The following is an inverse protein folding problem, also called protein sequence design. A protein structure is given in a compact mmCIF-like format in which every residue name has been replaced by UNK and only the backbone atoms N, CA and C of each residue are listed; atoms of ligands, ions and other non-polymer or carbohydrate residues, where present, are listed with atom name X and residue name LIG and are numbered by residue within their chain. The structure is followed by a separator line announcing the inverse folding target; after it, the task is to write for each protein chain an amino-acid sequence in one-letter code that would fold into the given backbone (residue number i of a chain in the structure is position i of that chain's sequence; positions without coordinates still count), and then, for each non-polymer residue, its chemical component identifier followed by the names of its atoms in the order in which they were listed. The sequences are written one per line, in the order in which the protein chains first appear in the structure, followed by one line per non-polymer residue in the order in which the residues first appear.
data_IF_984636420920
#
_entry.id   IF_984636420920
#
_cell.length_a   1.000
_cell.length_b   1.000
_cell.length_c   1.000
_cell.angle_alpha   90.00
_cell.angle_beta   90.00
_cell.angle_gamma   90.00
#
_symmetry.space_group_name_H-M   'P 1'
#
loop_
_entity.id
_entity.type
_entity.pdbx_description
1 polymer ?
#
# COMPACT_ATOMS: atom_id res chain seq x y z
N UNK A 1 14.36 -6.26 -8.53
CA UNK A 1 12.87 -6.29 -8.20
C UNK A 1 12.23 -6.93 -8.24
N UNK A 2 11.28 -7.88 -7.86
CA UNK A 2 10.67 -8.71 -8.76
C UNK A 2 9.11 -7.96 -9.81
N UNK A 3 9.40 -8.69 -10.50
CA UNK A 3 7.70 -8.17 -11.67
C UNK A 3 6.96 -8.85 -11.23
N UNK A 4 5.73 -7.96 -10.63
CA UNK A 4 3.92 -7.94 -10.45
C UNK A 4 3.44 -7.98 -11.69
N UNK A 5 1.84 -8.37 -11.88
CA UNK A 5 1.56 -8.29 -13.00
C UNK A 5 0.66 -6.85 -13.25
N UNK A 6 0.55 -6.21 -12.22
CA UNK A 6 -0.23 -4.94 -12.26
C UNK A 6 0.23 -4.39 -11.37
N UNK A 7 0.25 -2.69 -11.59
CA UNK A 7 0.78 -1.91 -10.59
C UNK A 7 -0.16 -1.18 -9.86
N UNK A 8 -0.61 -1.96 -9.04
CA UNK A 8 -2.01 -2.09 -7.92
C UNK A 8 -2.05 -3.47 -6.66
N UNK A 9 -1.65 -2.75 -5.63
CA UNK A 9 -1.76 -3.07 -4.80
C UNK A 9 -3.63 -3.07 -3.50
N UNK A 10 -3.60 -4.24 -2.69
CA UNK A 10 -4.73 -4.05 -1.93
C UNK A 10 -4.25 -3.31 -0.81
N UNK A 11 -4.83 -2.54 -0.14
CA UNK A 11 -4.45 -1.87 0.52
C UNK A 11 -4.55 -2.25 2.24
N UNK A 12 -3.25 -2.44 3.01
CA UNK A 12 -2.99 -3.08 4.09
C UNK A 12 -3.97 -2.92 5.37
N UNK A 13 -4.85 -3.41 5.32
CA UNK A 13 -6.46 -3.13 5.75
C UNK A 13 -7.07 -4.73 6.32
N UNK A 14 -7.39 -4.92 7.44
CA UNK A 14 -8.45 -6.33 7.80
C UNK A 14 -9.45 -6.39 7.03
N UNK A 15 -10.53 -5.41 6.95
CA UNK A 15 -11.34 -5.63 5.67
C UNK A 15 -11.16 -5.65 4.24
N UNK A 16 -9.64 -5.55 4.13
CA UNK A 16 -9.29 -6.01 2.67
C UNK A 16 -8.63 -6.79 2.24
N UNK A 17 -7.55 -7.50 3.25
CA UNK A 17 -6.52 -8.91 2.78
C UNK A 17 -6.41 -9.61 4.03
N UNK A 18 -6.02 -10.61 4.35
CA UNK A 18 -5.99 -11.64 5.00
C UNK A 18 -4.66 -12.74 4.33
N UNK A 19 -4.74 -13.73 5.30
CA UNK A 19 -3.63 -14.66 5.17
C UNK A 19 -3.39 -15.49 3.63
N UNK A 20 -5.04 -16.04 3.32
CA UNK A 20 -5.68 -16.34 2.35
C UNK A 20 -5.26 -15.89 1.25
N UNK A 21 -5.92 -14.60 1.08
CA UNK A 21 -5.40 -13.64 -0.34
C UNK A 21 -4.30 -13.40 -0.23
N UNK A 22 -3.58 -12.77 0.54
CA UNK A 22 -2.03 -12.77 0.69
C UNK A 22 -1.33 -14.31 -0.23
N UNK A 23 -1.26 -15.09 0.18
CA UNK A 23 -0.96 -16.42 -0.39
C UNK A 23 -0.95 -16.60 -1.81
N UNK A 24 -2.55 -16.38 -2.07
CA UNK A 24 -2.88 -16.05 -3.71
C UNK A 24 -2.45 -15.39 -4.37
N UNK A 25 -2.19 -14.39 -4.00
CA UNK A 25 -1.58 -13.16 -4.71
C UNK A 25 -0.08 -13.32 -4.28
N UNK A 26 0.35 -14.21 -3.72
CA UNK A 26 2.37 -14.44 -4.14
C UNK A 26 2.19 -15.66 -4.84
N UNK A 27 1.07 -16.29 -5.06
CA UNK A 27 1.32 -17.42 -6.12
C UNK A 27 0.64 -16.88 -7.73
N UNK A 28 -0.15 -15.71 -7.64
CA UNK A 28 -0.41 -15.44 -9.09
C UNK A 28 0.37 -13.98 -9.16
N UNK A 29 1.68 -13.82 -8.24
CA UNK A 29 2.36 -12.32 -8.94
C UNK A 29 1.49 -11.20 -9.09
N UNK A 30 0.72 -11.33 -7.81
CA UNK A 30 -0.19 -10.18 -7.55
C UNK A 30 0.87 -9.48 -6.66
N UNK A 31 1.57 -8.07 -6.37
CA UNK A 31 1.93 -7.65 -4.71
C UNK A 31 0.54 -7.25 -3.94
N UNK A 32 1.03 -7.72 -2.66
CA UNK A 32 0.02 -7.15 -1.85
C UNK A 32 0.92 -7.04 -0.56
N UNK A 33 0.38 -6.34 0.24
CA UNK A 33 1.00 -6.06 1.89
C UNK A 33 -0.07 -6.33 3.02
N UNK A 34 0.61 -7.62 3.90
CA UNK A 34 0.29 -8.42 4.93
C UNK A 34 -0.75 -7.21 5.85
N UNK A 35 -1.56 -6.82 6.43
CA UNK A 35 -1.90 -6.21 7.53
C UNK A 35 -1.67 -6.32 8.62
N UNK A 36 -1.10 -5.75 9.78
CA UNK A 36 -0.44 -5.65 11.02
C UNK A 36 -1.34 -5.93 12.06
N UNK A 37 -2.85 -6.07 12.11
CA UNK A 37 -3.79 -5.85 13.28
C UNK A 37 -4.64 -6.85 13.41
N UNK A 38 -3.95 -7.46 14.70
CA UNK A 38 -4.54 -8.96 15.40
C UNK A 38 -4.56 -9.60 14.67
N UNK A 39 -3.05 -9.89 14.07
CA UNK A 39 -2.32 -11.12 13.20
C UNK A 39 -0.85 -11.05 14.29
N UNK A 40 -0.76 -12.96 14.11
CA UNK A 40 0.22 -13.03 14.27
C UNK A 40 0.86 -12.81 13.48
N UNK A 41 2.16 -12.03 13.33
CA UNK A 41 3.16 -11.67 11.96
C UNK A 41 4.16 -12.64 11.95
N UNK A 42 4.60 -12.89 13.36
CA UNK A 42 5.79 -14.23 12.86
C UNK A 42 5.11 -15.64 13.18
N UNK A 43 3.67 -16.14 12.87
CA UNK A 43 3.57 -17.32 12.45
C UNK A 43 3.11 -17.07 10.99
N UNK A 44 2.71 -15.81 10.53
CA UNK A 44 2.19 -15.69 9.24
C UNK A 44 3.74 -15.59 8.83
N UNK A 45 4.94 -15.11 8.69
CA UNK A 45 6.09 -14.95 8.35
C UNK A 45 6.66 -16.38 8.02
N UNK A 46 6.06 -17.17 9.18
CA UNK A 46 6.71 -18.81 9.19
C UNK A 46 6.31 -19.67 8.34
N UNK A 47 4.99 -19.66 8.22
CA UNK A 47 3.75 -20.05 7.10
C UNK A 47 4.18 -20.11 6.10
N UNK A 48 4.29 -18.40 5.34
CA UNK A 48 4.69 -18.06 4.40
C UNK A 48 6.55 -18.99 3.74
N UNK A 49 7.52 -18.89 4.48
CA UNK A 49 8.44 -19.51 4.49
C UNK A 49 8.76 -21.29 4.46
N UNK A 50 7.88 -22.21 5.22
CA UNK A 50 7.64 -23.77 5.15
C UNK A 50 6.79 -23.42 4.09
N UNK A 51 5.67 -22.73 3.37
CA UNK A 51 4.89 -22.96 1.97
C UNK A 51 5.89 -22.52 0.98
N UNK A 52 7.13 -22.18 1.13
CA UNK A 52 7.80 -21.69 -0.24
C UNK A 52 7.20 -20.22 -0.56
N UNK A 53 6.13 -19.11 -0.28
CA UNK A 53 5.73 -18.44 -1.22
C UNK A 53 6.50 -17.67 -2.04
N UNK A 54 6.12 -17.16 -3.49
CA UNK A 54 6.97 -16.47 -3.80
C UNK A 54 7.56 -15.18 -3.47
N UNK A 55 6.20 -14.54 -2.69
CA UNK A 55 6.57 -13.40 -2.17
C UNK A 55 5.99 -13.43 -0.94
N UNK A 56 7.20 -12.48 0.40
CA UNK A 56 6.54 -12.25 1.37
C UNK A 56 6.87 -11.18 2.07
N UNK A 57 5.09 -10.53 2.11
CA UNK A 57 5.39 -8.92 2.40
C UNK A 57 4.55 -8.51 3.63
N UNK A 58 4.89 -7.78 4.68
CA UNK A 58 4.48 -7.83 5.78
C UNK A 58 4.41 -6.30 6.00
N UNK A 59 3.48 -5.65 6.66
CA UNK A 59 3.58 -4.38 7.04
C UNK A 59 3.72 -4.43 8.92
N UNK A 60 4.29 -3.22 9.24
CA UNK A 60 4.54 -2.72 10.39
C UNK A 60 4.80 -1.48 11.30
N UNK A 61 4.61 -0.93 12.20
CA UNK A 61 4.67 0.87 12.66
C UNK A 61 5.66 0.89 13.13
N UNK A 62 5.90 1.72 13.87
CA UNK A 62 7.14 2.21 14.11
C UNK A 62 7.24 1.89 16.04
N UNK A 63 6.28 1.01 16.31
CA UNK A 63 6.14 1.10 18.13
C UNK A 63 7.05 -0.46 17.77
N UNK A 64 8.40 -0.18 19.50
CA UNK A 64 9.00 -1.52 19.58
C UNK A 64 8.32 -2.89 19.45
N UNK A 65 7.16 -2.86 20.59
CA UNK A 65 6.36 -4.15 20.26
C UNK A 65 5.67 -4.74 18.69
N UNK A 66 5.69 -3.44 17.74
CA UNK A 66 5.57 -3.86 16.36
C UNK A 66 6.35 -4.54 15.47
N UNK A 67 7.98 -4.22 16.09
CA UNK A 67 8.93 -5.06 15.47
C UNK A 67 9.47 -5.37 15.74
N UNK A 68 8.88 -5.96 17.20
CA UNK A 68 9.75 -7.24 17.91
C UNK A 68 9.65 -8.50 17.19
N UNK A 69 8.49 -8.64 16.43
CA UNK A 69 8.82 -10.01 15.40
C UNK A 69 9.80 -10.22 14.49
N UNK A 70 10.36 -8.86 13.74
CA UNK A 70 11.25 -8.77 12.55
C UNK A 70 12.54 -9.71 13.61
N UNK A 71 13.08 -9.10 14.96
CA UNK A 71 14.33 -9.78 15.40
C UNK A 71 13.75 -11.25 15.56
N UNK A 72 13.13 -11.31 16.13
CA UNK A 72 12.40 -13.23 16.19
C UNK A 72 12.88 -13.53 15.05
N UNK A 73 11.79 -13.42 13.46
CA UNK A 73 12.30 -13.83 12.33
C UNK A 73 13.23 -13.94 12.10
N UNK A 74 14.40 -12.93 12.17
CA UNK A 74 15.92 -12.67 11.72
C UNK A 74 16.66 -13.55 12.91
N UNK A 75 16.33 -13.93 14.36
CA UNK A 75 16.99 -14.86 14.33
C UNK A 75 16.60 -16.63 14.09
N UNK A 76 15.36 -16.45 13.66
CA UNK A 76 14.82 -17.92 13.28
C UNK A 76 15.45 -18.03 11.29
N UNK A 77 16.06 -16.89 11.26
CA UNK A 77 16.58 -17.18 9.61
C UNK A 77 15.36 -16.67 8.32
N UNK A 78 14.42 -16.37 8.93
CA UNK A 78 13.12 -16.51 7.85
C UNK A 78 13.24 -15.34 7.02
N UNK A 79 13.30 -15.68 5.52
CA UNK A 79 12.81 -14.51 4.64
C UNK A 79 11.70 -13.47 4.87
N UNK A 80 11.73 -12.62 4.59
CA UNK A 80 10.87 -11.24 4.06
C UNK A 80 11.51 -10.50 3.02
N UNK A 81 10.78 -10.56 2.16
CA UNK A 81 10.82 -9.68 0.67
C UNK A 81 10.56 -8.04 0.82
N UNK A 82 9.35 -8.04 1.58
CA UNK A 82 9.08 -6.44 1.55
C UNK A 82 8.69 -6.12 2.71
N UNK A 83 8.97 -5.16 3.23
CA UNK A 83 8.38 -4.42 4.80
C UNK A 83 8.01 -3.25 4.06
N UNK A 84 6.78 -3.02 5.10
CA UNK A 84 5.90 -1.55 4.45
C UNK A 84 5.98 -1.37 6.41
N UNK A 85 6.43 -0.02 6.41
CA UNK A 85 6.37 1.03 7.40
C UNK A 85 5.20 1.82 7.02
N UNK A 86 4.34 1.58 7.76
CA UNK A 86 3.13 2.33 7.91
C UNK A 86 2.46 2.82 9.10
N UNK A 87 2.21 4.11 9.00
CA UNK A 87 1.77 5.25 9.89
C UNK A 87 1.12 6.45 9.17
N UNK A 88 0.53 7.11 10.07
CA UNK A 88 -0.63 8.31 9.78
C UNK A 88 0.34 9.55 9.33
N UNK A 89 1.53 9.60 9.74
CA UNK A 89 2.28 10.48 9.13
C UNK A 89 3.81 10.10 9.43
N UNK A 90 4.29 9.55 8.25
CA UNK A 90 5.66 9.27 8.10
C UNK A 90 7.00 9.86 8.14
N UNK A 91 6.60 11.23 7.85
CA UNK A 91 7.81 12.43 8.20
C UNK A 91 8.15 12.70 9.54
N UNK A 92 8.40 11.49 10.11
CA UNK A 92 9.50 11.86 11.90
C UNK A 92 10.24 10.77 12.17
N UNK A 93 11.01 11.45 13.17
CA UNK A 93 12.22 10.61 13.63
C UNK A 93 11.85 9.27 13.79
N UNK A 94 10.54 8.92 14.38
CA UNK A 94 10.80 7.31 14.61
C UNK A 94 10.29 6.39 13.37
N UNK A 95 9.77 7.06 12.48
CA UNK A 95 10.19 6.56 11.38
C UNK A 95 11.70 6.17 10.60
N UNK A 96 12.13 6.97 10.70
CA UNK A 96 13.82 7.44 10.39
C UNK A 96 14.52 5.97 11.48
N UNK A 97 14.19 6.32 12.10
CA UNK A 97 14.53 5.19 13.95
C UNK A 97 14.00 4.00 12.92
N UNK A 98 12.83 3.25 12.13
CA UNK A 98 12.49 2.50 12.09
C UNK A 98 12.88 1.66 10.87
N UNK A 99 13.20 2.84 9.91
CA UNK A 99 14.01 2.51 8.57
C UNK A 99 15.24 1.96 9.28
N UNK A 100 15.61 2.14 9.57
CA UNK A 100 17.36 2.20 10.18
C UNK A 100 17.68 0.94 10.82
N UNK A 101 16.61 0.44 11.79
CA UNK A 101 16.62 -0.64 12.61
C UNK A 101 16.16 -1.88 11.30
N UNK A 102 15.28 -1.48 10.78
CA UNK A 102 14.27 -2.98 9.35
C UNK A 102 16.01 -3.20 8.75
N UNK A 103 16.87 -1.76 8.02
CA UNK A 103 18.24 -2.21 7.41
C UNK A 103 18.82 -2.95 7.74
N UNK A 104 18.99 -2.60 8.77
CA UNK A 104 20.17 -3.40 9.86
C UNK A 104 19.83 -5.07 10.04
N UNK A 105 18.19 -5.38 10.43
CA UNK A 105 18.21 -6.81 10.63
C UNK A 105 18.07 -7.06 8.80
N UNK A 106 17.14 -6.53 7.72
CA UNK A 106 16.85 -6.73 6.63
C UNK A 106 17.43 -6.32 5.86
N UNK A 107 18.96 -6.37 5.44
CA UNK A 107 19.72 -5.37 4.75
C UNK A 107 19.13 -5.59 3.01
N UNK A 108 18.28 -6.51 2.66
CA UNK A 108 18.23 -7.37 0.83
C UNK A 108 15.93 -6.78 1.16
N UNK A 109 15.57 -6.75 1.98
CA UNK A 109 14.07 -6.43 2.01
C UNK A 109 14.24 -5.08 1.32
N UNK A 110 13.03 -4.97 0.44
CA UNK A 110 12.30 -3.71 0.08
C UNK A 110 11.75 -2.84 0.75
N UNK A 111 12.15 -1.66 1.64
CA UNK A 111 11.60 -1.14 2.41
C UNK A 111 11.06 -0.18 1.95
N UNK A 112 9.10 -0.25 2.03
CA UNK A 112 8.32 0.50 1.88
C UNK A 112 7.72 1.80 3.22
N UNK A 113 7.66 3.16 3.23
CA UNK A 113 7.64 3.29 4.13
C UNK A 113 6.64 4.53 3.74
N UNK A 114 5.63 4.89 4.48
CA UNK A 114 5.16 6.42 4.66
C UNK A 114 3.63 6.13 5.81
N UNK A 115 2.71 7.14 5.61
CA UNK A 115 2.74 7.74 4.87
C UNK A 115 2.93 9.55 4.60
N UNK A 116 3.27 9.98 3.58
CA UNK A 116 3.64 11.34 3.49
C UNK A 116 2.94 12.37 2.67
N UNK A 117 2.59 13.23 2.00
CA UNK A 117 1.85 14.21 1.28
C UNK A 117 2.88 15.14 0.41
N UNK A 118 4.35 15.19 1.19
CA UNK A 118 5.52 16.26 0.23
C UNK A 118 6.05 16.21 -0.42
N UNK A 119 6.84 16.64 -1.10
CA UNK A 119 8.44 16.31 -1.80
C UNK A 119 9.28 16.09 -0.57
N UNK A 120 9.68 17.39 0.28
CA UNK A 120 10.63 16.65 1.59
C UNK A 120 10.27 15.36 2.24
N UNK A 121 8.96 15.35 2.23
CA UNK A 121 8.42 13.72 3.05
C UNK A 121 9.72 13.15 2.50
N UNK A 122 8.71 12.84 0.95
CA UNK A 122 9.33 11.43 0.28
C UNK A 122 10.62 11.76 0.19
N UNK A 123 11.52 12.80 0.19
CA UNK A 123 12.78 12.69 0.29
C UNK A 123 13.62 12.14 1.35
N UNK A 124 13.17 13.06 2.43
CA UNK A 124 13.36 12.06 3.74
C UNK A 124 13.67 11.08 4.13
N UNK A 125 12.49 10.01 3.58
CA UNK A 125 12.10 8.68 3.80
C UNK A 125 13.01 8.19 3.06
N UNK A 126 13.48 8.43 1.83
CA UNK A 126 14.56 7.73 0.89
C UNK A 126 15.65 7.95 1.08
N UNK A 127 15.99 8.97 1.88
CA UNK A 127 17.38 9.58 2.69
C UNK A 127 17.63 8.75 3.63
N UNK A 128 16.48 8.25 4.37
CA UNK A 128 17.10 7.34 5.42
C UNK A 128 16.70 5.66 5.25
N UNK A 129 16.76 5.53 4.10
CA UNK A 129 17.07 4.23 3.30
C UNK A 129 15.97 3.23 2.93
N UNK A 130 14.36 4.37 2.37
CA UNK A 130 13.40 3.62 2.16
C UNK A 130 13.29 3.15 0.50
N UNK A 131 13.19 2.19 0.49
CA UNK A 131 13.48 2.10 -1.55
C UNK A 131 11.97 2.56 -2.20
N UNK A 132 10.68 2.62 -1.45
CA UNK A 132 9.82 3.31 -1.91
C UNK A 132 8.91 3.87 -1.14
N UNK A 133 8.27 5.37 -1.68
CA UNK A 133 7.40 5.86 -0.39
C UNK A 133 5.65 6.02 -0.77
N UNK A 134 5.59 5.37 0.46
CA UNK A 134 3.82 5.50 0.01
C UNK A 134 3.53 6.67 0.50
N UNK A 135 2.38 7.79 -0.42
CA UNK A 135 2.09 8.69 -0.67
C UNK A 135 0.38 9.35 -0.29
N UNK A 136 -0.32 9.97 0.29
CA UNK A 136 -1.16 10.21 0.54
C UNK A 136 -1.93 10.09 2.13
N UNK A 137 -2.28 11.52 2.70
CA UNK A 137 -2.95 11.56 3.79
C UNK A 137 -4.35 11.84 3.76
N UNK A 138 -5.14 11.26 4.88
CA UNK A 138 -6.78 11.74 4.67
C UNK A 138 -7.27 11.60 3.28
N UNK A 139 -6.92 10.64 2.35
CA UNK A 139 -7.76 10.60 1.50
C UNK A 139 -8.34 9.23 1.35
N UNK A 140 -8.13 8.83 2.31
CA UNK A 140 -9.04 7.03 2.17
C UNK A 140 -10.43 7.44 2.52
N UNK A 141 -11.38 6.81 1.74
CA UNK A 141 -12.81 6.77 1.75
C UNK A 141 -13.20 6.70 3.54
N UNK A 142 -12.49 5.72 4.36
CA UNK A 142 -13.31 5.42 5.73
C UNK A 142 -12.05 6.75 6.66
N UNK A 143 -11.41 7.25 5.85
CA UNK A 143 -10.33 8.29 6.88
C UNK A 143 -11.18 9.34 6.93
N UNK A 144 -10.86 10.36 8.64
CA UNK A 144 -11.35 11.31 8.79
C UNK A 144 -10.06 12.32 9.29
N UNK A 145 -9.43 11.93 8.85
CA UNK A 145 -7.97 12.78 9.43
C UNK A 145 -8.19 14.14 8.68
N UNK A 146 -8.29 14.34 7.23
CA UNK A 146 -8.74 15.47 7.51
C UNK A 146 -9.61 16.48 7.58
N UNK A 147 -10.78 15.81 7.92
CA UNK A 147 -11.64 16.59 9.12
C UNK A 147 -11.29 17.16 10.03
N UNK A 148 -10.44 16.16 11.25
CA UNK A 148 -10.02 16.22 12.46
C UNK A 148 -8.86 17.16 12.98
N UNK A 149 -8.29 17.12 11.56
CA UNK A 149 -6.61 18.21 11.88
C UNK A 149 -6.09 18.54 10.63
N UNK A 150 -7.11 18.90 9.54
CA UNK A 150 -6.95 19.59 8.54
C UNK A 150 -5.55 19.37 7.78
N UNK A 151 -4.88 17.95 7.66
CA UNK A 151 -3.88 17.79 7.42
C UNK A 151 -3.79 16.84 5.84
N UNK A 152 -4.06 17.45 5.13
CA UNK A 152 -4.34 16.94 3.89
C UNK A 152 -4.19 17.27 2.46
N UNK A 153 -3.69 16.43 1.40
CA UNK A 153 -3.69 17.24 0.13
C UNK A 153 -4.78 16.27 -0.87
N UNK A 154 -5.28 17.13 -1.97
CA UNK A 154 -6.06 16.81 -3.26
C UNK A 154 -5.08 15.21 -3.44
N UNK A 155 -5.50 14.01 -3.54
CA UNK A 155 -4.40 12.94 -4.24
C UNK A 155 -4.04 13.45 -5.52
N UNK A 156 -4.51 14.20 -6.47
CA UNK A 156 -3.85 13.75 -7.90
C UNK A 156 -2.98 14.95 -7.55
N UNK A 157 -2.98 16.15 -6.78
CA UNK A 157 -1.52 16.65 -6.52
C UNK A 157 -0.81 16.70 -5.57
N UNK A 158 -0.94 15.67 -4.65
CA UNK A 158 -0.10 14.69 -3.87
C UNK A 158 1.08 13.92 -4.76
N UNK A 159 0.15 13.33 -5.21
CA UNK A 159 0.60 11.97 -6.07
C UNK A 159 1.87 13.20 -7.33
N UNK A 160 1.20 13.72 -7.74
CA UNK A 160 2.08 15.01 -8.94
C UNK A 160 3.27 15.94 -8.29
N UNK A 161 3.38 15.84 -6.89
CA UNK A 161 4.27 16.94 -6.51
C UNK A 161 5.18 16.18 -5.90
N UNK A 162 4.85 14.80 -5.25
CA UNK A 162 5.70 13.52 -5.01
C UNK A 162 6.40 12.69 -5.81
N UNK A 163 6.05 12.76 -7.02
CA UNK A 163 6.89 11.66 -8.10
C UNK A 163 7.57 12.71 -8.57
N UNK A 164 8.74 11.73 -9.86
CA UNK A 164 9.83 12.42 -10.31
C UNK A 164 11.08 12.91 -9.56
N UNK A 165 10.61 12.65 -8.51
CA UNK A 165 12.55 12.84 -7.33
C UNK A 165 13.10 12.01 -7.44
N UNK A 166 14.23 12.60 -7.67
CA UNK A 166 15.30 11.61 -7.92
C UNK A 166 16.04 11.45 -6.33
N UNK A 167 16.44 9.79 -6.64
CA UNK A 167 17.01 9.65 -5.39
C UNK A 167 18.48 10.79 -5.21
N UNK A 168 19.06 10.56 -3.88
CA UNK A 168 20.36 11.24 -3.74
C UNK A 168 20.78 10.24 -3.80
N UNK A 169 21.49 9.69 -4.71
CA UNK A 169 22.68 8.67 -4.84
C UNK A 169 24.13 9.21 -4.95
N UNK A 170 25.26 9.17 -4.49
CA UNK A 170 26.44 9.65 -4.90
C UNK A 170 26.59 8.95 -6.51
N UNK A 171 26.57 9.71 -7.52
CA UNK A 171 26.42 9.60 -9.07
C UNK A 171 28.03 8.66 -9.11
N UNK A 172 28.29 7.34 -9.85
CA UNK A 172 29.47 7.48 -10.43
C UNK A 172 28.88 7.87 -11.77
N UNK A 173 30.18 7.94 -12.49
CA UNK A 173 30.29 9.21 -13.77
C UNK A 173 29.08 8.24 -14.51
N UNK A 174 28.00 8.30 -15.41
CA UNK A 174 27.29 7.27 -16.23
C UNK A 174 26.07 6.66 -15.55
N UNK A 175 25.46 6.41 -14.75
CA UNK A 175 24.39 6.38 -13.92
C UNK A 175 23.76 7.21 -13.86
N UNK A 176 21.99 6.60 -14.48
CA UNK A 176 20.91 6.96 -15.13
C UNK A 176 20.36 7.63 -13.49
N UNK A 177 19.98 9.26 -13.65
CA UNK A 177 19.34 9.19 -12.63
C UNK A 177 17.57 8.20 -12.36
N UNK A 178 17.58 7.71 -11.48
CA UNK A 178 16.58 7.05 -10.66
C UNK A 178 15.87 7.61 -9.85
N UNK A 179 14.48 7.60 -10.59
CA UNK A 179 13.00 8.66 -9.65
C UNK A 179 13.30 7.76 -8.24
N UNK A 180 13.14 8.18 -6.79
CA UNK A 180 12.17 7.68 -6.19
C UNK A 180 10.89 7.27 -6.24
N UNK A 181 10.30 5.54 -6.22
CA UNK A 181 9.33 5.04 -6.39
C UNK A 181 8.35 5.42 -5.39
N UNK A 182 7.00 5.96 -5.87
CA UNK A 182 5.81 6.21 -4.88
C UNK A 182 4.87 5.07 -5.02
N UNK A 183 3.92 4.82 -3.93
CA UNK A 183 2.72 4.13 -4.14
C UNK A 183 1.75 5.58 -3.72
N UNK A 184 0.82 5.19 -4.55
CA UNK A 184 -0.39 6.35 -4.49
C UNK A 184 -1.14 6.06 -3.76
N UNK A 185 -1.20 6.14 -2.34
CA UNK A 185 -2.36 5.66 -1.50
C UNK A 185 -3.41 6.08 -1.10
N UNK A 186 -5.17 5.97 -1.58
CA UNK A 186 -5.97 6.57 -1.20
C UNK A 186 -6.37 7.24 -2.67
N UNK A 187 -8.09 7.69 -1.81
CA UNK A 187 -8.91 8.30 -2.80
C UNK A 187 -8.87 7.74 -4.49
N UNK A 188 -8.97 6.33 -4.21
CA UNK A 188 -9.38 5.45 -5.69
C UNK A 188 -10.76 4.76 -5.22
N UNK A 189 -11.66 5.18 -6.43
CA UNK A 189 -12.85 5.12 -6.05
C UNK A 189 -13.40 4.08 -7.39
N UNK A 190 -12.27 4.06 -8.60
CA UNK A 190 -12.84 3.50 -10.14
C UNK A 190 -11.59 3.11 -10.15
N UNK A 191 -11.64 2.04 -11.56
CA UNK A 191 -10.09 1.91 -12.47
C UNK A 191 -9.28 3.28 -12.91
N UNK A 192 -10.60 3.86 -13.66
CA UNK A 192 -10.00 5.12 -14.00
C UNK A 192 -8.67 5.91 -13.10
N UNK A 193 -9.40 6.21 -11.84
CA UNK A 193 -8.40 6.48 -11.08
C UNK A 193 -7.23 5.91 -10.54
N UNK A 194 -6.90 4.62 -11.01
CA UNK A 194 -5.74 4.07 -11.04
C UNK A 194 -4.90 4.73 -12.19
N UNK A 195 -5.47 4.48 -13.53
CA UNK A 195 -5.10 5.12 -14.60
C UNK A 195 -4.41 6.46 -14.39
N UNK A 196 -5.08 7.43 -13.64
CA UNK A 196 -5.09 9.12 -13.50
C UNK A 196 -3.68 9.23 -12.58
N UNK A 197 -3.82 8.33 -11.71
CA UNK A 197 -2.45 8.07 -10.27
C UNK A 197 -1.03 7.72 -11.16
N UNK A 198 -1.48 6.39 -12.24
CA UNK A 198 -0.33 6.56 -12.98
C UNK A 198 0.18 7.33 -13.76
N UNK A 199 -0.37 8.25 -14.37
CA UNK A 199 -0.07 9.19 -15.36
C UNK A 199 0.33 10.51 -14.39
N UNK A 200 0.07 10.33 -12.92
CA UNK A 200 0.63 11.49 -12.57
C UNK A 200 2.02 10.85 -11.73
N UNK A 201 2.80 10.12 -12.49
CA UNK A 201 3.82 9.04 -12.29
C UNK A 201 4.03 8.25 -10.88
N UNK A 202 2.81 7.71 -10.68
CA UNK A 202 2.83 7.06 -9.29
C UNK A 202 3.28 5.69 -10.19
N UNK A 203 3.83 4.64 -9.38
CA UNK A 203 4.98 3.79 -9.61
C UNK A 203 4.18 2.51 -9.53
N UNK A 204 3.04 2.73 -8.70
CA UNK A 204 1.94 1.83 -8.36
C UNK A 204 0.89 2.53 -7.22
N UNK A 205 -0.29 1.51 -7.29
CA UNK A 205 -1.68 2.23 -6.86
C UNK A 205 -2.08 1.19 -5.72
N UNK A 206 -2.60 2.09 -4.59
CA UNK A 206 -2.84 1.24 -3.60
C UNK A 206 -4.74 1.56 -3.51
N UNK A 207 -5.04 0.67 -3.42
CA UNK A 207 -6.98 0.68 -3.20
C UNK A 207 -7.54 -0.13 -2.42
N UNK A 208 -8.37 0.40 -1.75
CA UNK A 208 -9.05 -0.51 -0.30
C UNK A 208 -10.14 -0.88 -1.00
N UNK A 209 -11.35 0.11 -0.65
CA UNK A 209 -13.00 0.24 -1.68
C UNK A 209 -13.46 -0.95 -2.39
N UNK A 210 -11.94 -0.76 -3.32
CA UNK A 210 -12.53 -1.80 -4.63
C UNK A 210 -12.04 -2.82 -4.35
N UNK A 211 -11.49 -3.25 -3.35
CA UNK A 211 -11.06 -4.78 -3.07
C UNK A 211 -11.75 -4.90 -2.13
N UNK A 212 -12.06 -3.98 -1.01
CA UNK A 212 -13.12 -4.70 0.07
C UNK A 212 -14.40 -4.40 0.17
N UNK A 213 -14.55 -4.06 -1.35
CA UNK A 213 -16.08 -4.67 -1.90
C UNK A 213 -16.51 -5.84 -2.23
N UNK A 214 -15.16 -6.73 -2.81
CA UNK A 214 -15.22 -8.04 -3.28
C UNK A 214 -15.96 -8.96 -2.57
N UNK A 215 -16.68 -10.46 -3.09
CA UNK A 215 -17.65 -10.85 -2.60
C UNK A 215 -16.56 -11.75 -1.81
N UNK A 216 -15.41 -12.14 -1.75
CA UNK A 216 -14.37 -12.83 -1.35
C UNK A 216 -13.69 -12.30 -0.27
N UNK A 217 -13.82 -10.64 -0.24
CA UNK A 217 -12.76 -10.33 0.74
C UNK A 217 -13.26 -10.45 2.43
N UNK A 218 -11.77 -10.07 2.83
CA UNK A 218 -12.45 -10.59 4.22
C UNK A 218 -13.06 -9.41 5.18
N UNK A 219 -13.87 -8.51 4.25
CA UNK A 219 -14.69 -7.71 4.94
C UNK A 219 -16.02 -8.22 5.54
N UNK A 220 -16.52 -8.11 6.66
CA UNK A 220 -17.73 -8.54 7.20
C UNK A 220 -18.79 -8.10 5.93
N UNK A 221 -19.79 -9.37 5.71
CA UNK A 221 -20.66 -9.07 5.30
C UNK A 221 -22.23 -8.87 5.84
N UNK A 222 -23.08 -7.89 5.33
CA UNK A 222 -23.84 -7.92 6.11
C UNK A 222 -25.22 -7.32 4.92
N UNK A 223 -26.44 -7.86 4.92
CA UNK A 223 -27.36 -8.34 4.20
C UNK A 223 -28.19 -7.28 4.74
N UNK A 224 -28.95 -5.80 4.17
CA UNK A 224 -30.21 -5.36 4.61
C UNK A 224 -31.26 -5.66 3.12
N UNK A 225 -32.06 -5.52 3.67
CA UNK A 225 -33.78 -5.38 2.60
C UNK A 225 -32.85 -6.18 1.48
N UNK A 226 -32.25 -7.25 1.05
CA UNK A 226 -31.80 -8.08 0.28
C UNK A 226 -30.71 -7.70 -0.38
N UNK A 227 -30.34 -6.82 -0.31
CA UNK A 227 -29.13 -5.79 -0.81
C UNK A 227 -27.22 -6.69 0.26
N UNK A 228 -26.68 -6.78 -0.52
CA UNK A 228 -25.60 -7.22 0.09
C UNK A 228 -24.02 -6.41 0.57
N UNK A 229 -24.14 -5.84 1.49
CA UNK A 229 -22.84 -4.78 1.67
C UNK A 229 -21.52 -5.22 2.43
N UNK A 230 -20.35 -4.97 2.53
CA UNK A 230 -19.39 -5.23 2.73
C UNK A 230 -18.89 -3.82 3.96
N UNK A 231 -18.43 -4.49 5.21
CA UNK A 231 -18.05 -3.41 6.06
C UNK A 231 -16.70 -3.25 6.19
N UNK A 232 -16.54 -1.76 6.20
CA UNK A 232 -15.06 -1.09 5.49
C UNK A 232 -14.86 0.05 6.33
N UNK A 233 -13.60 -0.63 7.36
CA UNK A 233 -13.15 0.60 7.87
C UNK A 233 -11.95 1.18 8.00
N UNK A 234 -11.23 2.61 8.51
CA UNK A 234 -10.14 2.66 8.04
C UNK A 234 -8.96 2.09 9.19
N UNK A 235 -7.49 1.60 9.08
CA UNK A 235 -6.76 1.76 10.19
C UNK A 235 -7.42 2.13 11.35
N UNK A 236 -7.28 3.55 11.58
CA UNK A 236 -6.76 4.53 12.59
C UNK A 236 -8.29 4.35 13.24
N UNK A 237 -10.09 3.65 13.16
CA UNK A 237 -10.87 3.13 13.32
C UNK A 237 -11.53 3.18 14.78
N UNK A 238 -12.52 3.09 15.46
CA UNK A 238 -12.78 2.26 16.84
C UNK A 238 -12.84 1.06 16.48
N UNK A 239 -13.13 0.26 15.49
CA UNK A 239 -13.32 -0.88 15.24
C UNK A 239 -11.72 -1.33 15.59
N UNK A 240 -10.61 -0.84 14.89
CA UNK A 240 -9.20 -1.25 14.70
C UNK A 240 -8.51 -0.91 16.07
N UNK A 241 -8.87 0.34 16.85
CA UNK A 241 -7.89 0.38 17.70
C UNK A 241 -8.87 -0.38 19.38
N UNK A 242 -9.88 -0.66 19.53
CA UNK A 242 -10.63 -1.53 20.56
C UNK A 242 -11.09 -0.03 21.40
N UNK A 243 -10.64 0.67 21.11
CA UNK A 243 -11.28 2.09 22.01
C UNK A 243 -11.82 3.60 20.92
N UNK A 244 -11.78 4.63 21.89
CA UNK A 244 -12.40 5.63 21.61
C UNK A 244 -11.15 6.44 21.54
N UNK A 245 -10.13 7.11 21.67
CA UNK A 245 -9.46 7.44 22.04
C UNK A 245 -8.56 8.12 20.35
N UNK A 246 -8.42 9.44 20.52
CA UNK A 246 -8.08 9.76 18.42
C UNK A 246 -8.42 8.56 17.49
N UNK A 247 -9.54 8.66 17.38
CA UNK A 247 -10.24 8.26 15.82
C UNK A 247 -10.43 9.30 14.54
N UNK A 248 -9.43 8.54 13.66
CA UNK A 248 -9.48 9.23 12.49
C UNK A 248 -9.80 8.07 11.21
N UNK A 249 -10.89 7.38 11.45
CA UNK A 249 -11.66 6.28 10.84
C UNK A 249 -12.80 6.34 11.12
N UNK A 250 -13.96 6.13 10.20
CA UNK A 250 -15.06 5.71 10.26
C UNK A 250 -15.39 4.19 9.78
N UNK A 251 -16.74 4.11 10.16
CA UNK A 251 -17.17 2.62 9.40
C UNK A 251 -18.34 2.78 8.34
N UNK A 252 -17.96 2.42 7.39
CA UNK A 252 -18.68 1.94 5.80
C UNK A 252 -19.30 0.88 5.43
N UNK A 253 -20.91 1.26 5.04
CA UNK A 253 -21.00 -0.12 4.68
C UNK A 253 -20.87 -0.06 2.68
N UNK A 254 -19.71 -0.81 2.16
CA UNK A 254 -19.82 -0.70 0.81
C UNK A 254 -20.68 -1.29 0.37
N UNK A 255 -21.70 -0.87 -1.38
CA UNK A 255 -22.16 -1.87 -1.44
C UNK A 255 -21.26 -3.08 -2.13
N UNK A 256 -21.47 -4.76 -2.12
CA UNK A 256 -21.09 -5.60 -2.68
C UNK A 256 -20.95 -5.66 -4.27
N UNK A 257 -19.80 -5.62 -5.17
CA UNK A 257 -19.72 -5.46 -6.30
C UNK A 257 -20.24 -7.36 -6.94
N UNK A 258 -19.98 -8.03 -5.58
CA UNK A 258 -20.12 -9.92 -6.28
C UNK A 258 -18.99 -10.38 -7.02
N UNK A 259 -18.49 -9.60 -6.93
CA UNK A 259 -16.89 -9.93 -8.09
C UNK A 259 -16.01 -10.62 -7.19
N UNK A 260 -15.20 -11.54 -7.60
CA UNK A 260 -14.15 -11.71 -6.74
C UNK A 260 -12.84 -11.00 -6.50
N UNK A 261 -11.66 -11.24 -6.29
CA UNK A 261 -10.61 -10.71 -6.30
C UNK A 261 -10.03 -10.86 -7.57
N UNK A 262 -10.06 -11.98 -7.91
CA UNK A 262 -9.59 -12.80 -9.53
C UNK A 262 -10.19 -11.64 -10.63
N UNK A 263 -11.40 -11.39 -10.43
CA UNK A 263 -12.57 -10.94 -11.18
C UNK A 263 -12.14 -9.45 -11.34
N UNK A 264 -11.95 -8.83 -10.30
CA UNK A 264 -11.28 -7.48 -10.06
C UNK A 264 -9.98 -7.18 -10.68
N UNK A 265 -9.51 -7.91 -10.41
CA UNK A 265 -8.04 -7.32 -11.14
C UNK A 265 -7.84 -7.88 -12.42
N UNK A 266 -8.61 -8.42 -13.01
CA UNK A 266 -8.82 -9.02 -14.36
C UNK A 266 -9.46 -7.66 -15.24
N UNK A 267 -10.54 -7.02 -13.96
CA UNK A 267 -11.18 -5.81 -14.97
C UNK A 267 -10.65 -4.52 -15.19
N UNK A 268 -9.41 -4.38 -13.65
CA UNK A 268 -8.04 -3.79 -13.56
C UNK A 268 -7.86 -3.75 -14.79
N UNK A 269 -7.01 -4.79 -15.01
CA UNK A 269 -5.75 -5.24 -16.40
C UNK A 269 -6.83 -4.51 -17.58
N UNK A 270 -7.94 -4.69 -17.95
CA UNK A 270 -8.67 -4.93 -19.32
C UNK A 270 -9.04 -3.10 -19.06
N UNK A 271 -9.54 -2.06 -18.18
CA UNK A 271 -9.29 -1.59 -18.04
C UNK A 271 -7.96 -0.07 -18.39
N UNK A 272 -7.45 -0.66 -17.38
CA UNK A 272 -5.53 -0.12 -17.77
C UNK A 272 -5.20 -0.26 -19.70
N UNK A 273 -5.33 -1.34 -19.84
CA UNK A 273 -5.00 -1.88 -21.15
C UNK A 273 -6.18 -0.57 -22.41
N UNK A 274 -7.44 -0.40 -21.61
CA UNK A 274 -7.96 0.47 -22.45
C UNK A 274 -7.68 2.00 -22.42
N UNK A 275 -6.68 2.56 -20.90
CA UNK A 275 -6.09 3.37 -20.22
C UNK A 275 -4.84 3.38 -21.09
N UNK A 276 -4.10 2.69 -21.61
CA UNK A 276 -2.81 2.66 -22.26
C UNK A 276 -2.99 3.15 -23.66
N UNK A 277 -4.31 2.29 -24.26
CA UNK A 277 -4.39 2.84 -25.51
C UNK A 277 -4.53 4.39 -25.65
N UNK A 278 -5.65 4.79 -25.14
CA UNK A 278 -6.00 6.19 -25.11
C UNK A 278 -5.20 7.38 -24.70
N UNK A 279 -3.50 6.66 -24.42
CA UNK A 279 -2.85 7.52 -23.78
C UNK A 279 -1.72 7.48 -24.77
N UNK A 280 -1.77 6.75 -26.39
CA UNK A 280 -0.77 6.69 -27.10
C UNK A 280 -0.28 5.58 -27.15
N UNK A 281 -0.39 4.40 -26.81
CA UNK A 281 1.01 3.90 -26.24
C UNK A 281 0.51 2.05 -26.00
N UNK A 282 1.83 1.11 -25.55
CA UNK A 282 1.34 -0.41 -26.11
C UNK A 282 1.06 -0.76 -24.34
N UNK A 283 1.89 -0.40 -23.64
CA UNK A 283 2.61 -0.28 -22.26
C UNK A 283 2.57 0.70 -20.91
N UNK A 284 2.69 0.34 -20.02
CA UNK A 284 2.71 1.20 -18.75
C UNK A 284 3.95 2.59 -19.37
N UNK A 285 4.34 2.92 -19.88
CA UNK A 285 5.47 4.25 -20.18
C UNK A 285 4.68 5.21 -20.91
N UNK A 286 3.38 4.55 -21.96
CA UNK A 286 2.44 5.72 -22.55
C UNK A 286 1.81 6.46 -21.62
N UNK A 287 1.73 6.67 -20.03
CA UNK A 287 1.40 7.54 -19.06
C UNK A 287 2.31 8.40 -18.87
N UNK A 288 3.75 8.23 -19.33
CA UNK A 288 4.88 9.06 -19.35
C UNK A 288 4.81 10.68 -19.87
N UNK A 289 3.81 9.95 -21.15
CA UNK A 289 3.51 10.96 -21.84
C UNK A 289 2.33 12.00 -21.96
N UNK A 290 1.27 11.81 -21.07
CA UNK A 290 0.65 12.20 -20.39
C UNK A 290 0.56 13.59 -20.02
N UNK A 291 -0.22 14.89 -20.41
CA UNK A 291 0.20 15.76 -20.01
C UNK A 291 -1.66 16.30 -19.44
N UNK A 292 -1.31 16.52 -18.14
CA UNK A 292 -2.77 16.92 -17.22
C UNK A 292 -2.41 18.72 -17.42
#
# INVERSE_FOLDING_TARGET
PQQFHLPVVPANMKAVINADIARWMSDSRYFYIMHRFDVDMLQFVQRANDEDWQTISVSIGVKAEETNFLLKAYSLKLRIDYITIDIAHGHSLNMKEAIENVRRYYPDAYIIAGNVATPEGVRALSDWGADCVKVGIGQGSPCTTKDKTGFTLPMFTCVWQCSGLPKNKMFEFGDEEEDIPIIADGGIKCNGDIAKALGAHATMVMAGGLFASCSDSPAETIKVDGKVYKAYFGSASAQNKGNNNHIEGTLKNLSSTGMSYASKLGEIEQDLQSAISYAGGTDLSAFNKVHF
#
